data_IF_525943083213
#
_entry.id   IF_525943083213
#
_cell.length_a   1.000
_cell.length_b   1.000
_cell.length_c   1.000
_cell.angle_alpha   90.00
_cell.angle_beta   90.00
_cell.angle_gamma   90.00
#
_symmetry.space_group_name_H-M   'P 1'
#
loop_
_entity.id
_entity.type
_entity.pdbx_description
1 polymer ?
2 polymer ?
3 polymer ?
4 non-polymer ?
5 non-polymer ?
6 non-polymer ?
7 water ?
#
loop_
_entity_poly.entity_id
_entity_poly.type
_entity_poly.pdbx_seq_one_letter_code
_entity_poly.pdbx_strand_id
2 'polydeoxyribonucleotide' '(DA)(DG)(DG)(DA)(DC)(DC)(DOC)' ?
3 'polydeoxyribonucleotide' '(DC)(DT)(DG)(DG)(DG)(DT)(DC)(DC)(DT)' ?
#
# COMPACT_ATOMS: atom_id res chain seq x y z
N UNK A 26 2.54 -17.47 -19.84
CA UNK A 26 1.27 -16.97 -20.36
C UNK A 26 0.29 -16.60 -19.25
N UNK A 27 -0.57 -17.54 -18.87
CA UNK A 27 -1.61 -17.31 -17.88
C UNK A 27 -1.09 -17.40 -16.44
N UNK A 28 -1.45 -16.43 -15.60
CA UNK A 28 -0.93 -16.39 -14.24
C UNK A 28 -2.01 -16.56 -13.20
N UNK A 29 -1.59 -16.94 -11.99
CA UNK A 29 -2.48 -16.90 -10.85
C UNK A 29 -1.86 -16.02 -9.75
N UNK A 30 -2.49 -14.87 -9.51
CA UNK A 30 -1.92 -13.86 -8.65
C UNK A 30 -2.84 -13.71 -7.46
N UNK A 31 -2.25 -13.56 -6.27
CA UNK A 31 -3.04 -13.23 -5.08
C UNK A 31 -2.66 -11.85 -4.56
N UNK A 32 -3.66 -11.10 -4.12
CA UNK A 32 -3.50 -9.84 -3.45
C UNK A 32 -3.97 -10.00 -2.00
N UNK A 33 -3.08 -9.72 -1.06
CA UNK A 33 -3.40 -9.89 0.35
C UNK A 33 -3.53 -8.51 0.96
N UNK A 34 -4.59 -8.30 1.72
CA UNK A 34 -4.94 -6.97 2.15
C UNK A 34 -5.39 -6.99 3.62
N UNK A 35 -4.58 -6.46 4.53
CA UNK A 35 -4.83 -6.64 5.97
C UNK A 35 -6.00 -5.81 6.44
N UNK A 36 -6.88 -6.34 7.29
CA UNK A 36 -7.98 -5.51 7.79
C UNK A 36 -7.52 -4.35 8.70
N UNK A 37 -8.04 -3.13 8.50
CA UNK A 37 -7.76 -1.96 9.37
C UNK A 37 -6.38 -2.02 10.06
N UNK A 38 -5.34 -2.01 9.25
CA UNK A 38 -4.02 -2.48 9.69
C UNK A 38 -3.50 -1.88 11.00
N UNK A 39 -3.44 -0.55 11.09
CA UNK A 39 -2.87 0.09 12.28
C UNK A 39 -3.71 -0.22 13.52
N UNK A 40 -5.02 -0.09 13.36
CA UNK A 40 -5.97 -0.42 14.41
C UNK A 40 -5.76 -1.85 14.88
N UNK A 41 -5.57 -2.76 13.92
CA UNK A 41 -5.36 -4.17 14.23
C UNK A 41 -4.09 -4.38 15.03
N UNK A 42 -3.00 -3.73 14.64
CA UNK A 42 -1.74 -3.87 15.36
C UNK A 42 -1.89 -3.34 16.78
N UNK A 43 -2.67 -2.27 16.93
CA UNK A 43 -2.88 -1.69 18.25
C UNK A 43 -3.63 -2.65 19.16
N UNK A 44 -4.61 -3.36 18.60
CA UNK A 44 -5.43 -4.28 19.38
C UNK A 44 -4.67 -5.54 19.77
N UNK A 45 -3.62 -5.86 19.04
CA UNK A 45 -2.77 -7.00 19.37
C UNK A 45 -1.71 -6.57 20.39
N UNK A 46 -1.67 -5.26 20.67
CA UNK A 46 -0.76 -4.75 21.69
C UNK A 46 -1.38 -4.86 23.08
N UNK A 47 -2.50 -4.16 23.28
CA UNK A 47 -3.35 -4.45 24.43
C UNK A 47 -4.75 -4.91 23.99
N UNK A 48 -4.96 -6.25 24.01
CA UNK A 48 -6.19 -6.97 23.63
C UNK A 48 -7.44 -6.33 24.22
N UNK A 49 -7.28 -5.72 25.38
CA UNK A 49 -8.33 -4.97 26.05
C UNK A 49 -9.09 -4.07 25.07
N UNK A 50 -8.34 -3.47 24.13
CA UNK A 50 -8.91 -2.54 23.16
C UNK A 50 -9.91 -3.18 22.20
N UNK A 51 -9.83 -4.50 22.05
CA UNK A 51 -10.79 -5.23 21.23
C UNK A 51 -12.19 -5.02 21.80
N UNK A 52 -13.21 -5.09 20.94
CA UNK A 52 -14.61 -4.85 21.28
C UNK A 52 -14.94 -3.37 21.50
N UNK A 53 -13.95 -2.57 21.87
CA UNK A 53 -14.13 -1.13 22.03
C UNK A 53 -13.81 -0.40 20.73
N UNK A 54 -14.63 0.60 20.38
CA UNK A 54 -14.52 1.36 19.12
C UNK A 54 -13.23 2.21 19.07
N UNK A 55 -12.34 1.87 18.14
CA UNK A 55 -10.99 2.42 18.16
C UNK A 55 -10.62 3.25 16.94
N UNK A 56 -9.96 4.36 17.18
CA UNK A 56 -9.39 5.18 16.12
C UNK A 56 -7.90 5.34 16.33
N UNK A 57 -7.15 5.30 15.24
CA UNK A 57 -5.73 5.61 15.30
C UNK A 57 -5.54 7.04 14.78
N UNK A 58 -4.92 7.88 15.60
CA UNK A 58 -4.82 9.30 15.28
C UNK A 58 -3.40 9.68 14.89
N UNK A 59 -3.31 10.63 13.99
CA UNK A 59 -2.05 11.22 13.63
C UNK A 59 -2.36 12.70 13.55
N UNK A 60 -1.69 13.47 14.40
CA UNK A 60 -1.98 14.89 14.53
C UNK A 60 -3.46 15.18 14.79
N UNK A 61 -4.18 15.61 13.77
CA UNK A 61 -5.57 16.01 13.95
C UNK A 61 -6.55 15.12 13.19
N UNK A 62 -6.07 13.96 12.72
CA UNK A 62 -6.93 13.10 11.91
C UNK A 62 -6.96 11.68 12.43
N UNK A 63 -8.08 11.01 12.21
CA UNK A 63 -8.15 9.59 12.41
C UNK A 63 -7.83 8.94 11.07
N UNK A 64 -6.64 8.35 10.97
CA UNK A 64 -6.18 7.80 9.71
C UNK A 64 -6.79 6.43 9.42
N UNK A 65 -7.03 5.66 10.47
CA UNK A 65 -7.86 4.46 10.36
C UNK A 65 -8.50 4.09 11.70
N UNK A 66 -9.56 3.30 11.62
CA UNK A 66 -10.34 2.90 12.79
C UNK A 66 -10.75 1.44 12.65
N UNK A 67 -11.03 0.78 13.76
CA UNK A 67 -11.52 -0.60 13.70
C UNK A 67 -12.96 -0.68 13.21
N UNK A 68 -13.49 -1.90 13.14
CA UNK A 68 -14.81 -2.10 12.55
C UNK A 68 -15.96 -1.75 13.49
N UNK A 69 -15.72 -1.90 14.79
CA UNK A 69 -16.63 -1.37 15.81
C UNK A 69 -16.86 0.11 15.51
N UNK A 70 -15.80 0.89 15.68
CA UNK A 70 -15.85 2.33 15.46
C UNK A 70 -16.35 2.72 14.07
N UNK A 71 -15.99 1.93 13.06
CA UNK A 71 -16.38 2.24 11.68
C UNK A 71 -17.88 2.14 11.50
N UNK A 72 -18.51 1.24 12.27
CA UNK A 72 -19.95 1.01 12.21
C UNK A 72 -20.74 2.26 12.58
N UNK A 73 -20.15 3.05 13.49
CA UNK A 73 -20.78 4.25 14.00
C UNK A 73 -20.43 5.50 13.20
N UNK A 74 -20.36 5.36 11.87
CA UNK A 74 -20.17 6.50 11.00
C UNK A 74 -18.75 7.03 10.86
N UNK A 75 -17.82 6.45 11.60
CA UNK A 75 -16.41 6.88 11.53
C UNK A 75 -15.72 6.31 10.29
N UNK A 76 -14.86 7.10 9.67
CA UNK A 76 -14.03 6.60 8.57
C UNK A 76 -12.65 7.26 8.45
N UNK A 77 -11.82 6.70 7.59
CA UNK A 77 -10.43 7.12 7.43
C UNK A 77 -10.27 8.57 6.99
N UNK A 78 -9.18 9.18 7.41
CA UNK A 78 -8.82 10.55 7.02
C UNK A 78 -9.91 11.55 7.39
N UNK A 79 -10.73 11.19 8.38
CA UNK A 79 -11.75 12.10 8.90
C UNK A 79 -11.24 12.70 10.19
N UNK A 80 -11.29 14.03 10.31
CA UNK A 80 -10.74 14.71 11.48
C UNK A 80 -11.42 14.34 12.78
N UNK A 81 -10.69 14.49 13.88
CA UNK A 81 -11.21 14.17 15.22
C UNK A 81 -12.49 14.93 15.54
N UNK A 82 -12.58 16.16 15.06
CA UNK A 82 -13.78 16.98 15.19
C UNK A 82 -14.99 16.26 14.60
N UNK A 83 -14.88 15.86 13.34
CA UNK A 83 -15.93 15.12 12.65
C UNK A 83 -15.97 13.66 13.10
N UNK A 84 -15.12 13.29 14.05
CA UNK A 84 -15.03 11.90 14.51
C UNK A 84 -15.52 11.74 15.94
N UNK A 85 -15.36 12.78 16.75
CA UNK A 85 -15.80 12.72 18.13
C UNK A 85 -17.27 13.10 18.28
N UNK A 86 -17.78 13.85 17.31
CA UNK A 86 -19.18 14.28 17.35
C UNK A 86 -20.13 13.14 16.96
N UNK A 87 -19.62 12.15 16.25
CA UNK A 87 -20.38 10.94 15.95
C UNK A 87 -20.13 9.89 17.02
N UNK A 88 -18.90 9.82 17.49
CA UNK A 88 -18.57 8.94 18.61
C UNK A 88 -17.86 9.71 19.69
N UNK A 89 -18.62 10.19 20.67
CA UNK A 89 -18.02 10.70 21.90
C UNK A 89 -17.32 9.55 22.62
N UNK A 90 -17.75 8.33 22.34
CA UNK A 90 -17.17 7.13 22.95
C UNK A 90 -15.98 6.60 22.14
N UNK A 91 -15.67 7.26 21.04
CA UNK A 91 -14.51 6.91 20.22
C UNK A 91 -13.23 6.93 21.04
N UNK A 92 -12.51 5.81 21.06
CA UNK A 92 -11.21 5.74 21.72
C UNK A 92 -10.08 6.04 20.73
N UNK A 93 -9.12 6.86 21.14
CA UNK A 93 -8.04 7.30 20.28
C UNK A 93 -6.68 6.81 20.73
N UNK A 94 -5.90 6.29 19.79
CA UNK A 94 -4.50 5.94 20.06
C UNK A 94 -3.63 6.66 19.05
N UNK A 95 -2.47 7.11 19.51
CA UNK A 95 -1.59 7.91 18.66
C UNK A 95 -0.76 7.00 17.78
N UNK A 96 -0.82 7.24 16.47
CA UNK A 96 -0.12 6.36 15.55
C UNK A 96 0.85 7.07 14.65
N UNK A 97 1.39 8.19 15.14
CA UNK A 97 2.35 8.95 14.37
C UNK A 97 3.65 8.17 14.18
N UNK A 98 4.08 7.48 15.23
CA UNK A 98 5.27 6.64 15.16
C UNK A 98 4.96 5.32 14.47
N UNK A 99 5.43 5.19 13.22
CA UNK A 99 5.14 4.03 12.38
C UNK A 99 5.96 2.78 12.72
N UNK A 100 6.88 2.91 13.68
CA UNK A 100 7.81 1.81 13.99
C UNK A 100 7.20 0.42 14.12
N UNK A 101 6.21 0.27 15.00
CA UNK A 101 5.60 -1.05 15.21
C UNK A 101 4.76 -1.50 13.98
N UNK A 102 4.20 -0.57 13.23
CA UNK A 102 3.40 -0.94 12.05
C UNK A 102 4.34 -1.46 10.97
N UNK A 103 5.46 -0.75 10.79
CA UNK A 103 6.49 -1.13 9.83
C UNK A 103 7.06 -2.50 10.15
N UNK A 104 7.33 -2.76 11.42
CA UNK A 104 7.84 -4.07 11.80
C UNK A 104 6.85 -5.21 11.50
N UNK A 105 5.58 -5.02 11.88
CA UNK A 105 4.57 -6.03 11.58
C UNK A 105 4.41 -6.20 10.06
N UNK A 106 4.49 -5.09 9.35
CA UNK A 106 4.36 -5.12 7.90
C UNK A 106 5.42 -6.02 7.26
N UNK A 107 6.66 -5.89 7.70
CA UNK A 107 7.71 -6.78 7.20
C UNK A 107 7.55 -8.22 7.66
N UNK A 108 6.98 -8.44 8.84
CA UNK A 108 6.69 -9.82 9.24
C UNK A 108 5.67 -10.48 8.30
N UNK A 109 4.69 -9.71 7.82
CA UNK A 109 3.68 -10.28 6.93
C UNK A 109 4.36 -10.65 5.62
N UNK A 110 5.10 -9.71 5.07
CA UNK A 110 5.79 -9.94 3.82
C UNK A 110 6.71 -11.16 3.92
N UNK A 111 7.47 -11.26 5.02
CA UNK A 111 8.37 -12.40 5.17
C UNK A 111 7.62 -13.74 5.23
N UNK A 112 6.50 -13.78 5.93
CA UNK A 112 5.73 -15.02 6.00
C UNK A 112 5.15 -15.39 4.61
N UNK A 113 4.78 -14.37 3.84
CA UNK A 113 4.25 -14.65 2.51
C UNK A 113 5.39 -15.13 1.65
N UNK A 114 6.60 -14.62 1.92
CA UNK A 114 7.74 -14.99 1.09
C UNK A 114 8.10 -16.48 1.23
N UNK A 115 7.65 -17.10 2.30
CA UNK A 115 7.88 -18.53 2.51
C UNK A 115 7.07 -19.37 1.53
N UNK A 116 5.88 -18.89 1.21
CA UNK A 116 5.03 -19.52 0.21
C UNK A 116 5.68 -19.48 -1.20
N UNK A 117 6.01 -18.30 -1.69
CA UNK A 117 6.72 -18.14 -2.95
C UNK A 117 7.59 -16.93 -2.79
N UNK A 118 8.84 -16.99 -3.28
CA UNK A 118 9.75 -15.87 -3.04
C UNK A 118 9.37 -14.57 -3.73
N UNK A 119 8.48 -14.60 -4.72
CA UNK A 119 8.12 -13.36 -5.41
C UNK A 119 6.95 -12.65 -4.75
N UNK A 120 7.27 -11.69 -3.89
CA UNK A 120 6.25 -10.93 -3.21
C UNK A 120 6.51 -9.45 -3.40
N UNK A 121 5.48 -8.74 -3.86
CA UNK A 121 5.56 -7.31 -4.04
C UNK A 121 4.73 -6.60 -3.00
N UNK A 122 5.33 -5.63 -2.33
CA UNK A 122 4.66 -4.85 -1.30
C UNK A 122 3.99 -3.66 -1.96
N UNK A 123 2.84 -3.29 -1.45
CA UNK A 123 2.24 -2.05 -1.86
C UNK A 123 1.83 -1.35 -0.57
N UNK A 124 2.57 -0.31 -0.21
CA UNK A 124 2.38 0.31 1.09
C UNK A 124 2.71 -0.69 2.18
N UNK A 125 2.27 -0.39 3.40
CA UNK A 125 2.57 -1.23 4.54
C UNK A 125 1.66 -2.44 4.70
N UNK A 126 0.51 -2.47 4.03
CA UNK A 126 -0.45 -3.52 4.38
C UNK A 126 -1.04 -4.33 3.21
N UNK A 127 -0.45 -4.19 2.03
CA UNK A 127 -0.85 -5.00 0.90
C UNK A 127 0.37 -5.69 0.31
N UNK A 128 0.15 -6.91 -0.15
CA UNK A 128 1.16 -7.67 -0.86
C UNK A 128 0.52 -8.42 -2.04
N UNK A 129 1.23 -8.47 -3.17
CA UNK A 129 0.90 -9.37 -4.26
C UNK A 129 1.88 -10.51 -4.23
N UNK A 130 1.40 -11.72 -4.51
CA UNK A 130 2.25 -12.88 -4.69
C UNK A 130 1.88 -13.60 -6.01
N UNK A 131 2.88 -13.95 -6.81
CA UNK A 131 2.65 -14.72 -8.02
C UNK A 131 2.62 -16.19 -7.65
N UNK A 132 1.43 -16.76 -7.65
CA UNK A 132 1.26 -18.13 -7.22
C UNK A 132 1.35 -19.14 -8.37
N UNK A 133 1.75 -18.70 -9.56
CA UNK A 133 1.64 -19.53 -10.76
C UNK A 133 2.40 -20.86 -10.70
N UNK A 134 3.68 -20.81 -10.35
CA UNK A 134 4.52 -22.01 -10.30
C UNK A 134 4.09 -22.92 -9.17
N UNK A 135 3.66 -22.29 -8.08
CA UNK A 135 3.10 -23.01 -6.95
C UNK A 135 1.80 -23.77 -7.31
N UNK A 136 0.89 -23.11 -8.02
CA UNK A 136 -0.32 -23.80 -8.50
C UNK A 136 0.04 -25.00 -9.37
N UNK A 137 0.92 -24.77 -10.34
CA UNK A 137 1.39 -25.80 -11.25
C UNK A 137 2.04 -27.00 -10.55
N UNK A 138 2.86 -26.72 -9.55
CA UNK A 138 3.49 -27.79 -8.78
C UNK A 138 2.43 -28.64 -8.09
N UNK A 139 1.42 -27.98 -7.51
CA UNK A 139 0.37 -28.71 -6.80
C UNK A 139 -0.47 -29.57 -7.75
N UNK A 140 -0.76 -29.04 -8.94
CA UNK A 140 -1.62 -29.77 -9.86
C UNK A 140 -0.97 -31.04 -10.37
N UNK A 141 0.30 -30.96 -10.76
CA UNK A 141 0.97 -32.13 -11.31
C UNK A 141 1.30 -33.15 -10.22
N UNK A 142 0.99 -32.80 -8.98
CA UNK A 142 1.19 -33.72 -7.87
C UNK A 142 -0.09 -34.53 -7.69
N UNK A 143 -1.20 -33.97 -8.16
CA UNK A 143 -2.50 -34.63 -8.09
C UNK A 143 -2.65 -35.67 -9.19
N UNK A 144 -3.59 -36.61 -8.98
CA UNK A 144 -3.93 -37.61 -10.00
C UNK A 144 -5.26 -37.26 -10.66
N UNK A 145 -5.62 -38.01 -11.70
CA UNK A 145 -6.83 -37.70 -12.48
C UNK A 145 -8.12 -37.74 -11.67
N UNK A 146 -8.20 -38.66 -10.72
CA UNK A 146 -9.39 -38.81 -9.89
C UNK A 146 -9.48 -37.72 -8.83
N UNK A 147 -8.36 -37.04 -8.59
CA UNK A 147 -8.27 -35.99 -7.58
C UNK A 147 -8.68 -34.63 -8.13
N UNK A 148 -8.50 -34.45 -9.44
CA UNK A 148 -8.89 -33.22 -10.12
C UNK A 148 -10.34 -32.88 -9.86
N UNK A 149 -11.20 -33.89 -9.94
CA UNK A 149 -12.64 -33.70 -9.77
C UNK A 149 -13.00 -33.30 -8.33
N UNK A 150 -12.07 -33.53 -7.41
CA UNK A 150 -12.30 -33.25 -5.99
C UNK A 150 -11.94 -31.80 -5.58
N UNK A 151 -11.26 -31.07 -6.46
CA UNK A 151 -10.82 -29.71 -6.17
C UNK A 151 -11.96 -28.76 -5.83
N UNK A 152 -11.86 -28.06 -4.70
CA UNK A 152 -12.91 -27.16 -4.25
C UNK A 152 -12.35 -25.77 -3.98
N UNK A 153 -13.25 -24.79 -3.99
CA UNK A 153 -12.88 -23.41 -3.74
C UNK A 153 -12.79 -23.14 -2.22
N UNK A 154 -11.87 -22.26 -1.83
CA UNK A 154 -11.91 -21.69 -0.48
C UNK A 154 -12.43 -20.28 -0.56
N UNK A 155 -13.47 -19.98 0.21
CA UNK A 155 -14.02 -18.64 0.23
C UNK A 155 -14.96 -18.37 -0.93
N UNK A 156 -15.17 -17.09 -1.21
CA UNK A 156 -16.16 -16.64 -2.18
C UNK A 156 -15.70 -16.80 -3.63
N UNK A 157 -16.65 -17.02 -4.53
CA UNK A 157 -16.37 -16.91 -5.96
C UNK A 157 -17.05 -15.64 -6.41
N UNK A 158 -16.34 -14.77 -7.13
CA UNK A 158 -16.92 -13.48 -7.47
C UNK A 158 -18.20 -13.67 -8.33
N UNK A 159 -19.22 -12.88 -8.01
CA UNK A 159 -20.49 -12.89 -8.72
C UNK A 159 -21.24 -14.21 -8.58
N UNK A 160 -20.88 -15.02 -7.58
CA UNK A 160 -21.45 -16.34 -7.42
C UNK A 160 -21.35 -17.16 -8.72
N UNK A 161 -20.25 -17.00 -9.45
CA UNK A 161 -20.15 -17.64 -10.75
C UNK A 161 -19.90 -19.13 -10.66
N UNK A 162 -20.53 -19.87 -11.57
CA UNK A 162 -20.43 -21.32 -11.58
C UNK A 162 -19.05 -21.83 -11.95
N UNK A 163 -18.55 -22.75 -11.13
CA UNK A 163 -17.26 -23.35 -11.38
C UNK A 163 -17.40 -24.47 -12.39
N UNK A 164 -16.46 -24.55 -13.33
CA UNK A 164 -16.41 -25.67 -14.24
C UNK A 164 -15.08 -26.40 -14.06
N UNK A 165 -15.14 -27.60 -13.50
CA UNK A 165 -13.93 -28.33 -13.10
C UNK A 165 -13.13 -28.91 -14.27
N UNK A 166 -13.66 -28.83 -15.48
CA UNK A 166 -12.92 -29.34 -16.62
C UNK A 166 -12.23 -28.16 -17.31
N UNK A 167 -12.58 -26.95 -16.87
CA UNK A 167 -11.90 -25.74 -17.32
C UNK A 167 -10.58 -25.59 -16.55
N UNK A 168 -9.46 -25.73 -17.24
CA UNK A 168 -8.17 -25.80 -16.57
C UNK A 168 -7.83 -24.48 -15.87
N UNK A 169 -8.32 -23.37 -16.42
CA UNK A 169 -8.16 -22.06 -15.82
C UNK A 169 -8.94 -21.97 -14.52
N UNK A 170 -10.14 -22.56 -14.52
CA UNK A 170 -10.96 -22.58 -13.32
C UNK A 170 -10.21 -23.36 -12.23
N UNK A 171 -9.65 -24.51 -12.62
CA UNK A 171 -8.91 -25.35 -11.68
C UNK A 171 -7.73 -24.63 -11.03
N UNK A 172 -6.94 -23.95 -11.85
CA UNK A 172 -5.76 -23.23 -11.39
C UNK A 172 -6.14 -22.14 -10.39
N UNK A 173 -7.19 -21.40 -10.70
CA UNK A 173 -7.67 -20.33 -9.84
C UNK A 173 -8.18 -20.86 -8.50
N UNK A 174 -8.84 -22.01 -8.51
CA UNK A 174 -9.31 -22.63 -7.29
C UNK A 174 -8.16 -23.08 -6.40
N UNK A 175 -7.09 -23.57 -7.02
CA UNK A 175 -5.92 -23.99 -6.26
C UNK A 175 -5.34 -22.72 -5.63
N UNK A 176 -5.40 -21.62 -6.40
CA UNK A 176 -5.03 -20.29 -5.93
C UNK A 176 -5.77 -19.90 -4.67
N UNK A 177 -7.08 -20.11 -4.67
CA UNK A 177 -7.92 -19.76 -3.53
C UNK A 177 -7.53 -20.59 -2.30
N UNK A 178 -7.11 -21.84 -2.52
CA UNK A 178 -6.69 -22.73 -1.45
C UNK A 178 -5.36 -22.29 -0.82
N UNK A 179 -4.44 -21.84 -1.65
CA UNK A 179 -3.18 -21.32 -1.17
C UNK A 179 -3.42 -20.02 -0.43
N UNK A 180 -4.31 -19.19 -0.99
CA UNK A 180 -4.68 -17.93 -0.34
C UNK A 180 -5.23 -18.16 1.06
N UNK A 181 -6.05 -19.21 1.22
CA UNK A 181 -6.63 -19.51 2.53
C UNK A 181 -5.56 -19.93 3.54
N UNK A 182 -4.60 -20.72 3.06
CA UNK A 182 -3.45 -21.15 3.84
C UNK A 182 -2.59 -19.97 4.27
N UNK A 183 -2.41 -19.01 3.36
CA UNK A 183 -1.71 -17.78 3.69
C UNK A 183 -2.43 -17.06 4.83
N UNK A 184 -3.74 -16.84 4.66
CA UNK A 184 -4.51 -16.14 5.67
C UNK A 184 -4.53 -16.85 7.03
N UNK A 185 -4.54 -18.18 7.00
CA UNK A 185 -4.53 -18.94 8.24
C UNK A 185 -3.15 -18.87 8.92
N UNK A 186 -2.09 -18.88 8.12
CA UNK A 186 -0.76 -18.74 8.66
C UNK A 186 -0.58 -17.35 9.30
N UNK A 187 -1.01 -16.31 8.59
CA UNK A 187 -0.92 -14.94 9.11
C UNK A 187 -1.65 -14.84 10.44
N UNK A 188 -2.79 -15.49 10.51
CA UNK A 188 -3.55 -15.40 11.74
C UNK A 188 -2.91 -16.23 12.86
N UNK A 189 -2.50 -17.46 12.54
CA UNK A 189 -1.95 -18.35 13.55
C UNK A 189 -0.57 -17.90 14.05
N UNK A 190 0.23 -17.33 13.15
CA UNK A 190 1.61 -16.98 13.46
C UNK A 190 1.78 -15.55 13.88
N UNK A 191 0.93 -14.68 13.34
CA UNK A 191 1.08 -13.25 13.60
C UNK A 191 -0.14 -12.63 14.24
N UNK A 192 -1.21 -13.40 14.39
CA UNK A 192 -2.46 -12.87 14.93
C UNK A 192 -3.18 -11.88 14.03
N UNK A 193 -2.78 -11.81 12.77
CA UNK A 193 -3.36 -10.81 11.88
C UNK A 193 -4.43 -11.39 10.95
N UNK A 194 -5.43 -10.56 10.70
CA UNK A 194 -6.58 -10.95 9.91
C UNK A 194 -6.53 -10.08 8.65
N UNK A 195 -6.94 -10.65 7.52
CA UNK A 195 -6.86 -9.95 6.25
C UNK A 195 -7.77 -10.51 5.15
N UNK A 196 -7.94 -9.75 4.08
CA UNK A 196 -8.64 -10.22 2.88
C UNK A 196 -7.65 -10.67 1.81
N UNK A 197 -8.11 -11.55 0.92
CA UNK A 197 -7.32 -11.94 -0.24
C UNK A 197 -8.19 -11.98 -1.48
N UNK A 198 -7.60 -11.70 -2.63
CA UNK A 198 -8.31 -11.88 -3.90
C UNK A 198 -7.42 -12.66 -4.82
N UNK A 199 -7.97 -13.66 -5.48
CA UNK A 199 -7.22 -14.46 -6.44
C UNK A 199 -7.77 -14.20 -7.84
N UNK A 200 -6.89 -13.89 -8.78
CA UNK A 200 -7.30 -13.55 -10.14
C UNK A 200 -6.11 -13.74 -11.09
N UNK A 201 -6.32 -13.43 -12.37
CA UNK A 201 -5.33 -13.74 -13.41
C UNK A 201 -4.23 -12.68 -13.55
N UNK A 202 -4.45 -11.50 -12.97
CA UNK A 202 -3.40 -10.47 -12.92
C UNK A 202 -3.51 -9.59 -11.67
N UNK A 203 -2.63 -8.59 -11.55
CA UNK A 203 -2.55 -7.77 -10.32
C UNK A 203 -3.73 -6.84 -10.17
N UNK A 204 -4.09 -6.16 -11.25
CA UNK A 204 -5.23 -5.27 -11.22
C UNK A 204 -6.47 -5.98 -10.66
N UNK A 205 -6.77 -7.12 -11.26
CA UNK A 205 -7.98 -7.86 -10.94
C UNK A 205 -7.91 -8.51 -9.53
N UNK A 206 -6.76 -9.06 -9.16
CA UNK A 206 -6.59 -9.57 -7.79
C UNK A 206 -6.88 -8.46 -6.78
N UNK A 207 -6.38 -7.27 -7.06
CA UNK A 207 -6.59 -6.14 -6.17
C UNK A 207 -8.03 -5.64 -6.20
N UNK A 208 -8.68 -5.69 -7.37
CA UNK A 208 -10.07 -5.26 -7.41
C UNK A 208 -10.91 -6.27 -6.66
N UNK A 209 -10.60 -7.55 -6.81
CA UNK A 209 -11.47 -8.58 -6.22
C UNK A 209 -11.27 -8.83 -4.71
N UNK A 210 -10.11 -8.45 -4.17
CA UNK A 210 -9.78 -8.79 -2.77
C UNK A 210 -10.71 -8.09 -1.80
N UNK A 211 -11.18 -6.93 -2.20
CA UNK A 211 -12.04 -6.14 -1.33
C UNK A 211 -13.54 -6.44 -1.44
N UNK A 212 -13.94 -7.32 -2.36
CA UNK A 212 -15.38 -7.56 -2.55
C UNK A 212 -16.10 -8.02 -1.30
N UNK A 213 -15.49 -8.95 -0.56
CA UNK A 213 -16.03 -9.33 0.73
C UNK A 213 -15.01 -9.00 1.82
N UNK A 214 -15.40 -8.13 2.74
CA UNK A 214 -14.50 -7.69 3.80
C UNK A 214 -15.29 -7.45 5.08
N UNK A 215 -14.62 -7.52 6.25
CA UNK A 215 -13.19 -7.85 6.41
C UNK A 215 -13.00 -9.35 6.53
N UNK A 216 -11.74 -9.76 6.45
CA UNK A 216 -11.34 -11.12 6.79
C UNK A 216 -12.08 -12.20 6.00
N UNK A 217 -12.19 -11.99 4.69
CA UNK A 217 -12.72 -13.00 3.78
C UNK A 217 -11.91 -12.97 2.50
N UNK A 218 -12.12 -13.95 1.63
CA UNK A 218 -11.40 -13.95 0.37
C UNK A 218 -12.32 -14.28 -0.81
N UNK A 219 -11.92 -13.81 -1.98
CA UNK A 219 -12.75 -13.97 -3.16
C UNK A 219 -11.85 -14.34 -4.31
N UNK A 220 -12.32 -15.24 -5.16
CA UNK A 220 -11.60 -15.62 -6.38
C UNK A 220 -12.41 -15.18 -7.63
N UNK A 221 -11.71 -14.62 -8.62
CA UNK A 221 -12.36 -14.08 -9.80
C UNK A 221 -12.16 -15.04 -10.97
N UNK A 222 -13.24 -15.62 -11.49
CA UNK A 222 -13.17 -16.47 -12.69
C UNK A 222 -13.22 -15.58 -13.93
N UNK A 223 -12.57 -15.98 -15.02
CA UNK A 223 -12.37 -15.08 -16.16
C UNK A 223 -13.68 -14.56 -16.76
N UNK A 224 -14.74 -15.37 -16.70
CA UNK A 224 -16.03 -14.98 -17.29
C UNK A 224 -16.69 -13.80 -16.59
N UNK A 225 -16.25 -13.53 -15.36
CA UNK A 225 -16.84 -12.45 -14.55
C UNK A 225 -15.99 -11.18 -14.54
N UNK A 226 -14.97 -11.16 -15.38
CA UNK A 226 -14.02 -10.04 -15.42
C UNK A 226 -14.71 -8.73 -15.82
N UNK A 227 -15.52 -8.79 -16.88
CA UNK A 227 -16.19 -7.58 -17.33
C UNK A 227 -17.16 -7.07 -16.27
N UNK A 228 -17.81 -8.00 -15.56
CA UNK A 228 -18.73 -7.62 -14.49
C UNK A 228 -17.96 -6.90 -13.35
N UNK A 229 -16.78 -7.41 -13.02
CA UNK A 229 -15.97 -6.79 -11.96
C UNK A 229 -15.57 -5.37 -12.35
N UNK A 230 -15.03 -5.20 -13.57
CA UNK A 230 -14.60 -3.85 -13.98
C UNK A 230 -15.76 -2.87 -14.16
N UNK A 231 -16.91 -3.33 -14.67
CA UNK A 231 -18.05 -2.43 -14.79
C UNK A 231 -18.78 -2.18 -13.48
N UNK A 232 -18.47 -2.97 -12.46
CA UNK A 232 -19.07 -2.71 -11.16
C UNK A 232 -18.49 -1.40 -10.58
N UNK A 233 -17.33 -0.96 -11.06
CA UNK A 233 -16.79 0.34 -10.59
C UNK A 233 -17.68 1.47 -11.06
N UNK A 234 -17.76 2.53 -10.27
CA UNK A 234 -18.63 3.66 -10.62
C UNK A 234 -17.90 4.86 -11.23
N UNK A 235 -16.60 4.97 -10.97
CA UNK A 235 -15.80 6.00 -11.62
C UNK A 235 -14.39 5.51 -11.91
N UNK A 236 -13.77 6.08 -12.93
CA UNK A 236 -12.48 5.62 -13.41
C UNK A 236 -11.39 5.85 -12.35
N UNK A 237 -11.66 6.77 -11.43
CA UNK A 237 -10.74 7.06 -10.34
C UNK A 237 -10.67 5.88 -9.38
N UNK A 238 -11.59 4.94 -9.50
CA UNK A 238 -11.52 3.73 -8.67
C UNK A 238 -10.59 2.68 -9.29
N UNK A 239 -10.09 2.95 -10.48
CA UNK A 239 -9.11 2.06 -11.06
C UNK A 239 -7.70 2.31 -10.51
N UNK A 240 -7.12 1.28 -9.88
CA UNK A 240 -5.74 1.41 -9.37
C UNK A 240 -4.78 1.80 -10.50
N UNK A 241 -4.11 2.94 -10.37
CA UNK A 241 -3.26 3.44 -11.45
C UNK A 241 -3.78 4.77 -11.96
N UNK A 242 -5.03 5.06 -11.67
CA UNK A 242 -5.64 6.34 -12.00
C UNK A 242 -5.77 7.19 -10.75
N UNK A 243 -4.84 8.13 -10.57
CA UNK A 243 -4.87 8.99 -9.41
C UNK A 243 -5.56 10.32 -9.65
N UNK A 244 -5.33 11.26 -8.74
CA UNK A 244 -5.97 12.57 -8.78
C UNK A 244 -5.81 13.29 -10.12
N UNK A 245 -4.56 13.43 -10.55
CA UNK A 245 -4.26 14.17 -11.77
C UNK A 245 -4.83 13.50 -13.01
N UNK A 246 -4.69 12.19 -13.10
CA UNK A 246 -5.17 11.48 -14.28
C UNK A 246 -6.70 11.50 -14.37
N UNK A 247 -7.35 11.33 -13.23
CA UNK A 247 -8.80 11.31 -13.15
C UNK A 247 -9.37 12.66 -13.56
N UNK A 248 -8.90 13.73 -12.92
CA UNK A 248 -9.36 15.08 -13.22
C UNK A 248 -9.14 15.40 -14.69
N UNK A 249 -8.04 14.93 -15.25
CA UNK A 249 -7.80 15.03 -16.68
C UNK A 249 -8.90 14.35 -17.49
N UNK A 250 -9.18 13.07 -17.18
CA UNK A 250 -10.20 12.34 -17.90
C UNK A 250 -11.56 13.00 -17.75
N UNK A 251 -11.83 13.52 -16.54
CA UNK A 251 -13.06 14.25 -16.28
C UNK A 251 -13.19 15.49 -17.17
N UNK A 252 -12.05 16.09 -17.50
CA UNK A 252 -12.03 17.26 -18.39
C UNK A 252 -12.20 16.86 -19.86
N UNK A 253 -12.34 15.56 -20.11
CA UNK A 253 -12.53 15.09 -21.46
C UNK A 253 -13.87 14.37 -21.58
N UNK A 254 -14.69 14.53 -20.55
CA UNK A 254 -16.00 13.89 -20.50
C UNK A 254 -15.94 12.39 -20.23
N UNK A 255 -14.79 11.90 -19.77
CA UNK A 255 -14.67 10.48 -19.47
C UNK A 255 -14.95 10.23 -18.00
N UNK A 256 -16.02 9.51 -17.73
CA UNK A 256 -16.44 9.28 -16.35
C UNK A 256 -16.47 7.80 -15.95
N UNK A 257 -17.14 6.97 -16.72
CA UNK A 257 -17.27 5.56 -16.39
C UNK A 257 -16.15 4.73 -17.00
N UNK A 258 -16.03 3.49 -16.55
CA UNK A 258 -15.10 2.55 -17.14
C UNK A 258 -15.36 2.37 -18.64
N UNK A 259 -16.63 2.27 -19.03
CA UNK A 259 -16.98 2.05 -20.41
C UNK A 259 -16.58 3.25 -21.28
N UNK A 260 -16.78 4.45 -20.77
CA UNK A 260 -16.26 5.67 -21.40
C UNK A 260 -14.78 5.55 -21.73
N UNK A 261 -13.97 5.15 -20.75
CA UNK A 261 -12.53 5.01 -20.97
C UNK A 261 -12.23 3.90 -21.96
N UNK A 262 -12.95 2.80 -21.85
CA UNK A 262 -12.83 1.67 -22.77
C UNK A 262 -13.10 2.08 -24.23
N UNK A 263 -14.08 2.96 -24.42
CA UNK A 263 -14.55 3.27 -25.78
C UNK A 263 -14.07 4.62 -26.31
N UNK A 264 -13.29 5.35 -25.52
CA UNK A 264 -12.84 6.68 -25.92
C UNK A 264 -11.74 6.55 -26.97
N UNK A 265 -11.51 7.61 -27.75
CA UNK A 265 -10.51 7.56 -28.81
C UNK A 265 -9.08 7.45 -28.28
N UNK A 266 -8.38 6.39 -28.68
CA UNK A 266 -7.00 6.14 -28.27
C UNK A 266 -6.08 7.31 -28.62
N UNK A 267 -6.22 7.81 -29.85
CA UNK A 267 -5.34 8.86 -30.35
C UNK A 267 -5.50 10.14 -29.55
N UNK A 268 -6.75 10.51 -29.28
CA UNK A 268 -7.02 11.69 -28.47
C UNK A 268 -6.50 11.48 -27.05
N UNK A 269 -6.61 10.24 -26.57
CA UNK A 269 -6.14 9.89 -25.23
C UNK A 269 -4.61 10.05 -25.15
N UNK A 270 -3.91 9.52 -26.15
CA UNK A 270 -2.45 9.64 -26.21
C UNK A 270 -2.01 11.10 -26.22
N UNK A 271 -2.67 11.92 -27.03
CA UNK A 271 -2.39 13.35 -27.06
C UNK A 271 -2.44 14.02 -25.68
N UNK A 272 -3.54 13.81 -24.96
CA UNK A 272 -3.78 14.57 -23.75
C UNK A 272 -3.03 14.10 -22.49
N UNK A 273 -2.52 12.87 -22.50
CA UNK A 273 -1.89 12.31 -21.31
C UNK A 273 -0.55 11.65 -21.59
N UNK A 274 -0.20 11.53 -22.87
CA UNK A 274 1.03 10.87 -23.24
C UNK A 274 0.77 9.43 -23.65
N UNK A 275 1.67 8.91 -24.46
CA UNK A 275 1.53 7.58 -25.03
C UNK A 275 1.57 6.49 -23.95
N UNK A 276 2.48 6.63 -22.99
CA UNK A 276 2.62 5.61 -21.97
C UNK A 276 1.36 5.45 -21.13
N UNK A 277 0.93 6.55 -20.52
CA UNK A 277 -0.21 6.56 -19.63
C UNK A 277 -1.49 6.14 -20.35
N UNK A 278 -1.70 6.70 -21.54
CA UNK A 278 -2.90 6.42 -22.33
C UNK A 278 -3.12 4.94 -22.59
N UNK A 279 -2.13 4.31 -23.20
CA UNK A 279 -2.26 2.92 -23.59
C UNK A 279 -2.35 2.00 -22.37
N UNK A 280 -1.64 2.36 -21.30
CA UNK A 280 -1.69 1.55 -20.09
C UNK A 280 -3.06 1.62 -19.44
N UNK A 281 -3.55 2.84 -19.19
CA UNK A 281 -4.81 2.97 -18.46
C UNK A 281 -6.02 2.59 -19.28
N UNK A 282 -5.91 2.59 -20.61
CA UNK A 282 -7.02 2.15 -21.43
C UNK A 282 -7.07 0.65 -21.37
N UNK A 283 -5.89 0.03 -21.34
CA UNK A 283 -5.74 -1.41 -21.16
C UNK A 283 -6.37 -1.81 -19.83
N UNK A 284 -6.10 -1.02 -18.78
CA UNK A 284 -6.69 -1.25 -17.46
C UNK A 284 -8.22 -1.16 -17.44
N UNK A 285 -8.79 -0.26 -18.26
CA UNK A 285 -10.26 -0.14 -18.32
C UNK A 285 -10.93 -1.42 -18.81
N UNK A 286 -10.18 -2.28 -19.51
CA UNK A 286 -10.66 -3.61 -19.92
C UNK A 286 -10.29 -4.74 -18.94
N UNK A 287 -9.67 -4.39 -17.82
CA UNK A 287 -9.21 -5.42 -16.89
C UNK A 287 -7.93 -6.11 -17.32
N UNK A 288 -7.22 -5.52 -18.27
CA UNK A 288 -5.99 -6.13 -18.79
C UNK A 288 -4.79 -5.47 -18.17
N UNK A 289 -3.91 -6.27 -17.59
CA UNK A 289 -2.72 -5.74 -16.91
C UNK A 289 -1.67 -6.84 -16.92
N UNK A 290 -0.60 -6.63 -17.68
CA UNK A 290 0.43 -7.66 -17.81
C UNK A 290 1.67 -7.38 -16.95
N UNK A 291 1.60 -6.35 -16.12
CA UNK A 291 2.73 -6.00 -15.23
C UNK A 291 3.05 -7.16 -14.30
N UNK A 292 4.33 -7.54 -14.24
CA UNK A 292 4.75 -8.68 -13.43
C UNK A 292 4.72 -8.33 -11.95
N UNK A 293 4.56 -9.35 -11.12
CA UNK A 293 4.74 -9.18 -9.69
C UNK A 293 6.24 -9.04 -9.46
N UNK A 294 6.66 -7.95 -8.81
CA UNK A 294 8.09 -7.65 -8.65
C UNK A 294 8.56 -7.96 -7.23
N UNK A 295 9.65 -8.69 -7.06
CA UNK A 295 10.17 -8.96 -5.71
C UNK A 295 10.57 -7.63 -5.07
N UNK A 296 9.86 -7.21 -4.03
CA UNK A 296 10.18 -5.94 -3.38
C UNK A 296 11.54 -6.00 -2.68
N UNK A 297 11.79 -7.08 -1.94
CA UNK A 297 13.01 -7.20 -1.18
C UNK A 297 13.12 -6.08 -0.15
N UNK A 298 14.35 -5.79 0.31
CA UNK A 298 14.53 -4.70 1.27
C UNK A 298 14.18 -3.36 0.62
N UNK A 299 13.80 -2.37 1.44
CA UNK A 299 13.39 -1.05 0.94
C UNK A 299 14.52 -0.31 0.21
N UNK A 300 14.14 0.59 -0.68
CA UNK A 300 15.06 1.36 -1.52
C UNK A 300 15.38 2.72 -0.90
N UNK A 301 14.60 3.07 0.12
CA UNK A 301 14.79 4.32 0.85
C UNK A 301 14.20 4.14 2.24
N UNK A 302 14.59 5.02 3.16
CA UNK A 302 13.84 5.17 4.39
C UNK A 302 13.90 6.59 4.93
N UNK A 303 12.79 7.03 5.52
CA UNK A 303 12.65 8.43 5.86
C UNK A 303 11.94 8.62 7.20
N UNK A 304 12.20 9.75 7.83
CA UNK A 304 11.45 10.15 9.01
C UNK A 304 10.81 11.48 8.65
N UNK A 305 9.55 11.64 9.01
CA UNK A 305 8.79 12.78 8.53
C UNK A 305 7.96 13.36 9.68
N UNK A 306 7.67 14.65 9.61
CA UNK A 306 6.83 15.31 10.59
C UNK A 306 6.26 16.57 9.97
N UNK A 307 5.01 16.87 10.29
CA UNK A 307 4.41 18.10 9.80
C UNK A 307 3.86 18.93 10.95
N UNK A 308 3.49 20.17 10.66
CA UNK A 308 3.24 21.14 11.72
C UNK A 308 2.59 22.39 11.17
N UNK A 309 1.89 23.12 12.03
CA UNK A 309 1.19 24.33 11.63
C UNK A 309 2.15 25.38 11.10
N UNK A 310 3.31 25.51 11.74
CA UNK A 310 4.26 26.56 11.36
C UNK A 310 5.70 26.29 11.79
N UNK A 311 6.62 26.47 10.84
CA UNK A 311 8.03 26.61 11.17
C UNK A 311 8.55 27.84 10.44
N UNK A 312 9.16 28.75 11.18
CA UNK A 312 9.55 30.03 10.62
C UNK A 312 10.92 30.53 11.11
N UNK A 313 11.67 29.66 11.78
CA UNK A 313 13.02 30.00 12.21
C UNK A 313 13.99 28.87 11.91
N UNK A 314 15.23 29.22 11.61
CA UNK A 314 16.25 28.24 11.27
C UNK A 314 16.58 27.37 12.47
N UNK A 315 16.40 27.91 13.67
CA UNK A 315 16.71 27.16 14.89
C UNK A 315 15.62 26.13 15.17
N UNK A 316 14.38 26.46 14.84
CA UNK A 316 13.27 25.52 14.94
C UNK A 316 13.53 24.36 14.00
N UNK A 317 13.64 24.70 12.71
CA UNK A 317 13.97 23.72 11.67
C UNK A 317 15.15 22.84 12.05
N UNK A 318 16.21 23.44 12.56
CA UNK A 318 17.41 22.67 12.88
C UNK A 318 17.11 21.63 13.94
N UNK A 319 16.26 21.99 14.90
CA UNK A 319 15.95 21.07 15.98
C UNK A 319 15.09 19.90 15.49
N UNK A 320 14.09 20.21 14.68
CA UNK A 320 13.24 19.17 14.10
C UNK A 320 14.10 18.18 13.29
N UNK A 321 15.00 18.74 12.50
CA UNK A 321 15.90 17.98 11.65
C UNK A 321 16.81 17.09 12.47
N UNK A 322 17.26 17.60 13.61
CA UNK A 322 18.08 16.78 14.50
C UNK A 322 17.27 15.63 15.07
N UNK A 323 16.00 15.90 15.38
CA UNK A 323 15.11 14.85 15.86
C UNK A 323 14.91 13.76 14.79
N UNK A 324 14.51 14.19 13.60
CA UNK A 324 14.27 13.25 12.49
C UNK A 324 15.50 12.40 12.18
N UNK A 325 16.65 13.07 12.08
CA UNK A 325 17.90 12.37 11.81
C UNK A 325 18.25 11.39 12.90
N UNK A 326 18.08 11.79 14.16
CA UNK A 326 18.39 10.90 15.27
C UNK A 326 17.58 9.61 15.16
N UNK A 327 16.28 9.75 15.02
CA UNK A 327 15.40 8.62 14.79
C UNK A 327 15.81 7.82 13.55
N UNK A 328 16.09 8.52 12.45
CA UNK A 328 16.50 7.87 11.21
C UNK A 328 17.76 7.04 11.36
N UNK A 329 18.71 7.54 12.15
CA UNK A 329 19.96 6.83 12.38
C UNK A 329 19.76 5.55 13.16
N UNK A 330 18.77 5.53 14.04
CA UNK A 330 18.44 4.30 14.77
C UNK A 330 18.03 3.15 13.83
N UNK A 331 17.58 3.53 12.63
CA UNK A 331 17.10 2.57 11.64
C UNK A 331 18.19 2.25 10.63
N UNK A 332 19.17 3.15 10.52
CA UNK A 332 20.22 3.02 9.50
C UNK A 332 21.09 1.78 9.72
N UNK A 333 20.96 1.15 10.89
CA UNK A 333 21.58 -0.13 11.14
C UNK A 333 21.05 -1.15 10.12
N UNK A 334 19.88 -1.72 10.41
CA UNK A 334 19.11 -2.57 9.50
C UNK A 334 19.90 -3.59 8.66
N UNK A 335 19.31 -3.96 7.52
CA UNK A 335 19.89 -4.96 6.61
C UNK A 335 21.08 -4.40 5.82
N UNK A 337 23.65 -3.10 4.66
CA UNK A 337 23.45 -2.02 3.70
C UNK A 337 23.58 -0.62 4.31
N UNK A 338 24.18 0.29 3.55
CA UNK A 338 24.34 1.67 4.01
C UNK A 338 23.92 2.66 2.94
N UNK A 339 23.38 3.83 3.36
CA UNK A 339 22.94 4.87 2.44
C UNK A 339 24.12 5.66 1.89
N UNK A 340 24.01 6.14 0.66
CA UNK A 340 25.07 6.94 0.08
C UNK A 340 24.52 8.28 -0.35
N UNK A 341 23.25 8.51 -0.07
CA UNK A 341 22.65 9.79 -0.43
C UNK A 341 21.74 10.20 0.71
N UNK A 342 21.63 11.52 0.94
CA UNK A 342 20.66 12.02 1.91
C UNK A 342 19.80 13.08 1.25
N UNK A 343 18.52 13.08 1.59
CA UNK A 343 17.59 14.01 0.99
C UNK A 343 16.81 14.73 2.07
N UNK A 344 16.53 16.01 1.87
CA UNK A 344 15.67 16.72 2.79
C UNK A 344 14.52 17.34 2.02
N UNK A 345 13.32 17.18 2.55
CA UNK A 345 12.12 17.64 1.86
C UNK A 345 11.41 18.64 2.76
N UNK A 346 10.80 19.65 2.16
CA UNK A 346 9.99 20.60 2.91
C UNK A 346 8.66 20.84 2.20
N UNK A 347 7.69 21.38 2.95
CA UNK A 347 6.45 21.86 2.35
C UNK A 347 6.21 23.30 2.84
N UNK A 348 5.55 24.10 2.00
CA UNK A 348 5.32 25.52 2.29
C UNK A 348 3.84 25.90 2.24
N UNK A 349 3.58 27.19 2.45
CA UNK A 349 2.23 27.77 2.37
C UNK A 349 1.29 27.29 3.48
N UNK A 356 3.62 21.59 -5.00
CA UNK A 356 3.72 20.37 -4.21
C UNK A 356 4.76 20.47 -3.11
N UNK A 357 5.84 19.72 -3.24
CA UNK A 357 6.92 19.73 -2.25
C UNK A 357 8.18 20.37 -2.83
N UNK A 358 9.24 20.39 -2.03
CA UNK A 358 10.57 20.82 -2.48
C UNK A 358 11.63 19.97 -1.81
N UNK A 359 12.75 19.76 -2.50
CA UNK A 359 13.83 18.98 -1.89
C UNK A 359 15.19 19.19 -2.52
N UNK A 360 16.20 18.87 -1.73
CA UNK A 360 17.59 18.90 -2.15
C UNK A 360 18.24 17.66 -1.57
N UNK A 361 19.13 17.05 -2.34
CA UNK A 361 19.87 15.90 -1.89
C UNK A 361 21.32 16.08 -2.29
N UNK A 362 22.18 15.25 -1.75
CA UNK A 362 23.60 15.25 -2.07
C UNK A 362 24.16 13.95 -1.53
N UNK A 363 25.32 13.52 -2.04
CA UNK A 363 25.92 12.27 -1.55
C UNK A 363 26.35 12.42 -0.09
N UNK A 364 26.56 11.28 0.57
CA UNK A 364 27.01 11.24 1.96
C UNK A 364 28.49 10.87 1.98
N UNK A 365 29.34 11.78 2.48
CA UNK A 365 30.80 11.57 2.55
C UNK A 365 31.18 10.18 3.03
N UNK A 366 32.14 9.56 2.35
CA UNK A 366 32.46 8.15 2.60
C UNK A 366 32.98 7.86 4.01
N UNK A 367 33.58 8.87 4.64
CA UNK A 367 34.08 8.67 6.00
C UNK A 367 32.91 8.66 6.98
N UNK A 368 31.86 9.40 6.61
CA UNK A 368 30.60 9.35 7.35
C UNK A 368 29.90 8.01 7.13
N UNK A 369 29.91 7.52 5.89
CA UNK A 369 29.33 6.22 5.57
C UNK A 369 30.03 5.15 6.39
N UNK A 370 31.35 5.27 6.47
CA UNK A 370 32.14 4.41 7.36
C UNK A 370 31.69 4.61 8.81
N UNK A 371 30.87 3.70 9.30
CA UNK A 371 30.43 3.73 10.70
C UNK A 371 30.54 2.34 11.30
N UNK A 378 30.81 10.07 16.72
CA UNK A 378 29.59 10.87 16.63
C UNK A 378 29.24 11.10 15.18
N UNK A 379 28.13 10.54 14.73
CA UNK A 379 27.70 10.70 13.35
C UNK A 379 26.86 11.97 13.17
N UNK A 380 26.23 12.42 14.25
CA UNK A 380 25.17 13.44 14.20
C UNK A 380 25.61 14.83 13.73
N UNK A 381 26.82 15.24 14.10
CA UNK A 381 27.30 16.61 13.86
C UNK A 381 27.48 17.03 12.38
N UNK A 382 28.17 16.23 11.57
CA UNK A 382 28.28 16.66 10.17
C UNK A 382 26.99 16.48 9.31
N UNK A 383 26.16 15.48 9.59
CA UNK A 383 24.92 15.30 8.82
C UNK A 383 24.02 16.50 9.01
N UNK A 384 23.93 16.98 10.25
CA UNK A 384 23.13 18.16 10.57
C UNK A 384 23.65 19.33 9.77
N UNK A 385 24.97 19.42 9.69
CA UNK A 385 25.60 20.50 8.93
C UNK A 385 25.32 20.34 7.44
N UNK A 386 25.51 19.13 6.94
CA UNK A 386 25.08 18.75 5.60
C UNK A 386 23.63 19.17 5.34
N UNK A 387 22.73 18.75 6.23
CA UNK A 387 21.30 19.00 6.04
C UNK A 387 20.97 20.49 6.08
N UNK A 388 21.58 21.22 7.02
CA UNK A 388 21.30 22.64 7.14
C UNK A 388 21.78 23.43 5.91
N UNK A 389 22.94 23.04 5.37
CA UNK A 389 23.38 23.62 4.11
C UNK A 389 22.33 23.33 3.05
N UNK A 390 21.90 22.06 2.97
CA UNK A 390 20.78 21.67 2.12
C UNK A 390 19.58 22.54 2.46
N UNK A 391 19.30 22.69 3.75
CA UNK A 391 18.22 23.56 4.21
C UNK A 391 18.29 24.99 3.66
N UNK A 392 19.46 25.62 3.74
CA UNK A 392 19.60 27.00 3.29
C UNK A 392 19.53 27.15 1.78
N UNK A 393 19.71 26.03 1.09
CA UNK A 393 19.62 26.01 -0.37
C UNK A 393 18.22 26.37 -0.88
N UNK A 394 17.18 25.94 -0.16
CA UNK A 394 15.80 26.23 -0.56
C UNK A 394 15.25 27.47 0.15
N UNK A 395 15.48 27.57 1.45
CA UNK A 395 14.97 28.70 2.22
C UNK A 395 16.11 29.60 2.69
N UNK A 396 15.92 30.90 2.57
CA UNK A 396 16.89 31.87 3.09
C UNK A 396 16.47 32.42 4.46
N UNK A 397 17.40 32.36 5.41
CA UNK A 397 17.16 32.72 6.80
C UNK A 397 16.63 34.14 7.00
N UNK A 398 17.14 35.09 6.23
CA UNK A 398 16.85 36.51 6.43
C UNK A 398 15.68 36.99 5.57
N UNK A 399 14.77 36.06 5.26
CA UNK A 399 13.50 36.39 4.62
C UNK A 399 12.41 35.54 5.26
N UNK A 400 11.19 36.06 5.33
CA UNK A 400 10.10 35.30 5.97
C UNK A 400 9.84 33.98 5.23
N UNK A 401 9.41 32.96 5.98
CA UNK A 401 9.05 31.66 5.40
C UNK A 401 8.21 30.83 6.38
N UNK A 402 7.36 29.98 5.84
CA UNK A 402 6.40 29.21 6.64
C UNK A 402 6.38 27.74 6.23
N UNK A 403 7.22 26.94 6.89
CA UNK A 403 7.31 25.51 6.60
C UNK A 403 6.22 24.73 7.32
N UNK A 404 5.62 23.78 6.62
CA UNK A 404 4.60 22.94 7.23
C UNK A 404 5.01 21.46 7.29
N UNK A 405 6.18 21.12 6.75
CA UNK A 405 6.63 19.74 6.75
C UNK A 405 8.14 19.64 6.59
N UNK A 406 8.74 18.71 7.34
CA UNK A 406 10.15 18.42 7.24
C UNK A 406 10.35 16.93 7.16
N UNK A 407 11.20 16.49 6.24
CA UNK A 407 11.52 15.08 6.15
C UNK A 407 12.96 14.85 5.73
N UNK A 408 13.59 13.86 6.37
CA UNK A 408 14.93 13.44 5.97
C UNK A 408 14.85 12.04 5.43
N UNK A 409 15.47 11.82 4.29
CA UNK A 409 15.44 10.53 3.65
C UNK A 409 16.84 10.01 3.39
N UNK A 410 17.11 8.78 3.83
CA UNK A 410 18.28 8.04 3.37
C UNK A 410 17.86 7.19 2.19
N UNK A 411 18.57 7.36 1.07
CA UNK A 411 18.37 6.53 -0.11
C UNK A 411 19.71 6.10 -0.73
N UNK A 412 19.65 5.56 -1.95
CA UNK A 412 20.81 5.02 -2.64
C UNK A 412 21.63 4.09 -1.74
N UNK A 413 20.99 2.98 -1.34
CA UNK A 413 21.59 2.05 -0.39
C UNK A 413 22.42 0.97 -1.07
N UNK A 414 23.54 0.64 -0.45
CA UNK A 414 24.40 -0.46 -0.90
C UNK A 414 24.77 -1.32 0.31
#
# INVERSE_FOLDING_TARGET
MELADVGAAASSQGVHDQVLPTPNASSRVIVHVDLDCFYAQVEMISNPELKDKPLGVQQKYLVVTCNYEARKLGVKKLMNVRDAKEKCPQLVLVNGEDLTRYREMSYKVTELLEEFSPVVERLGFDENFVDLTEMVEKRLQQLQSDELSAVTVSGHVYNNQSINLLDVLHIRLLVGSQIAAEMREAMYNQLGLTGCAGVASNKLLAKLVSGVFKPNQQTVLLPESCQHLIHSLNHIKEIPGIGYKTAKCLEALGINSVRDLQTFSPKILEKELGISVAQRIQKLSFGEDNSPVILSGPPQSFSEEDSFKKCSSEVEAKNKIEELLASLLNRVCQDGRKPHTVRLIIRRYSSEKHYGRESRQCPIPSHVIQKLGTGNYDVMTPMVDILMKLFRNMVNVKMPFHLTLLSVCFCNLKALNTAK
#
